data_IF_986081133237
#
_entry.id   IF_986081133237
#
_cell.length_a   1.000
_cell.length_b   1.000
_cell.length_c   1.000
_cell.angle_alpha   90.00
_cell.angle_beta   90.00
_cell.angle_gamma   90.00
#
_symmetry.space_group_name_H-M   'P 1'
#
loop_
_entity.id
_entity.type
_entity.pdbx_description
1 polymer ?
#
# COMPACT_ATOMS: atom_id res chain seq x y z
N UNK A 1 -15.85 8.08 -14.11
CA UNK A 1 -15.90 7.31 -13.36
C UNK A 1 -15.49 7.74 -12.11
N UNK A 2 -17.16 7.38 -11.76
CA UNK A 2 -17.91 8.15 -9.89
C UNK A 2 -17.47 6.67 -9.33
N UNK A 3 -16.93 7.12 -7.70
CA UNK A 3 -17.22 6.16 -6.46
C UNK A 3 -18.21 6.58 -5.79
N UNK A 4 -18.73 5.61 -5.16
CA UNK A 4 -19.71 6.20 -4.06
C UNK A 4 -19.37 5.35 -2.79
N UNK A 5 -20.31 5.91 -1.61
CA UNK A 5 -19.83 5.88 -0.21
C UNK A 5 -19.04 4.11 0.24
N UNK A 6 -19.92 3.28 -0.12
CA UNK A 6 -19.88 1.90 -0.38
C UNK A 6 -18.21 1.50 -0.71
N UNK A 7 -18.03 2.14 -1.94
CA UNK A 7 -16.45 1.87 -3.12
C UNK A 7 -15.38 2.50 -1.82
N UNK A 8 -15.81 3.63 -1.69
CA UNK A 8 -15.02 4.71 -0.20
C UNK A 8 -14.32 3.60 1.00
N UNK A 9 -15.30 3.26 1.70
CA UNK A 9 -15.34 2.48 2.32
C UNK A 9 -15.04 0.89 2.63
N UNK A 10 -14.81 0.40 1.23
CA UNK A 10 -14.19 -0.77 0.44
C UNK A 10 -12.90 -0.18 0.44
N UNK A 11 -12.33 0.67 -0.34
CA UNK A 11 -10.94 1.08 -0.45
C UNK A 11 -10.46 1.01 1.28
N UNK A 12 -10.86 2.18 1.76
CA UNK A 12 -11.00 2.20 3.05
C UNK A 12 -9.84 0.71 4.26
N UNK A 13 -11.28 -0.21 4.23
CA UNK A 13 -10.78 -1.78 4.53
C UNK A 13 -9.75 -2.04 3.97
N UNK A 14 -9.62 -2.03 2.38
CA UNK A 14 -8.11 -2.68 1.65
C UNK A 14 -6.67 -1.97 2.37
N UNK A 15 -7.13 -0.88 2.36
CA UNK A 15 -5.78 -0.25 2.63
C UNK A 15 -5.63 -0.24 4.58
N UNK A 16 -6.69 -0.53 5.14
CA UNK A 16 -6.26 -1.12 6.34
C UNK A 16 -6.34 0.62 7.69
N UNK A 17 -7.12 1.35 6.81
CA UNK A 17 -7.65 2.73 7.51
C UNK A 17 -8.70 2.81 8.32
N UNK A 18 -9.17 3.25 9.24
CA UNK A 18 -10.04 3.62 9.54
C UNK A 18 -10.75 4.64 9.35
N UNK A 19 -11.77 4.56 9.46
CA UNK A 19 -12.32 5.58 8.31
C UNK A 19 -14.00 6.34 9.53
N UNK A 20 -13.82 7.51 9.87
CA UNK A 20 -15.79 7.64 10.49
C UNK A 20 -16.48 8.02 9.18
N UNK A 21 -18.14 7.21 9.36
CA UNK A 21 -19.11 7.88 8.00
C UNK A 21 -18.68 9.26 7.66
N UNK A 22 -18.77 10.45 8.38
CA UNK A 22 -18.87 11.82 8.34
C UNK A 22 -16.97 12.16 7.08
N UNK A 23 -16.12 11.11 7.70
CA UNK A 23 -15.00 11.10 7.01
C UNK A 23 -14.98 10.63 5.49
N UNK A 24 -16.08 9.41 5.32
CA UNK A 24 -16.44 8.70 4.20
C UNK A 24 -16.95 9.71 2.96
N UNK A 25 -18.07 10.25 3.42
CA UNK A 25 -18.93 11.39 2.95
C UNK A 25 -17.75 12.30 2.38
N UNK A 26 -17.50 12.95 3.14
CA UNK A 26 -16.17 13.84 2.64
C UNK A 26 -15.43 13.79 1.52
N UNK A 27 -14.65 12.58 2.19
CA UNK A 27 -13.67 11.72 0.99
C UNK A 27 -14.47 11.21 -0.41
N UNK A 28 -15.77 10.77 -0.39
CA UNK A 28 -16.25 10.66 -1.63
C UNK A 28 -16.29 11.81 -2.60
N UNK A 29 -16.49 12.57 -2.19
CA UNK A 29 -16.31 14.35 -3.03
C UNK A 29 -15.04 14.49 -3.35
N UNK A 30 -13.97 14.13 -2.54
CA UNK A 30 -12.52 14.59 -2.65
C UNK A 30 -12.10 13.59 -3.65
N UNK A 31 -12.54 12.25 -3.65
CA UNK A 31 -11.70 11.19 -4.36
C UNK A 31 -12.45 11.47 -5.76
N UNK A 32 -13.52 11.91 -5.94
CA UNK A 32 -14.43 11.87 -6.94
C UNK A 32 -14.01 13.31 -8.08
N UNK A 33 -13.65 14.41 -7.01
CA UNK A 33 -12.53 15.23 -7.98
C UNK A 33 -11.14 15.09 -8.38
N UNK A 34 -10.32 14.28 -7.61
CA UNK A 34 -9.22 13.21 -7.94
C UNK A 34 -9.07 12.58 -9.33
N UNK A 35 -10.33 11.83 -9.35
CA UNK A 35 -10.68 10.64 -10.42
C UNK A 35 -10.76 11.47 -11.83
N UNK A 36 -11.68 12.60 -11.54
CA UNK A 36 -12.09 13.90 -12.85
C UNK A 36 -11.06 14.51 -13.27
N UNK A 37 -10.03 14.64 -12.33
CA UNK A 37 -8.75 15.50 -13.01
C UNK A 37 -7.58 14.11 -13.33
N UNK A 38 -7.65 12.64 -12.98
CA UNK A 38 -7.03 11.69 -14.07
C UNK A 38 -7.87 11.39 -15.27
N UNK A 39 -8.77 11.56 -15.30
CA UNK A 39 -9.33 11.39 -16.61
C UNK A 39 -8.95 12.15 -18.02
N UNK A 40 -8.64 13.56 -17.57
CA UNK A 40 -8.04 13.76 -18.51
C UNK A 40 -6.38 12.87 -19.14
N UNK A 41 -6.09 12.21 -18.81
CA UNK A 41 -5.44 11.33 -19.38
C UNK A 41 -5.60 10.88 -20.27
N UNK A 42 -6.72 10.63 -20.36
CA UNK A 42 -7.79 9.49 -21.61
C UNK A 42 -8.14 9.77 -22.79
N UNK A 43 -7.58 11.62 -22.70
CA UNK A 43 -7.47 12.53 -24.12
C UNK A 43 -5.79 12.29 -24.83
N UNK A 44 -4.89 11.23 -24.41
CA UNK A 44 -4.04 11.08 -24.85
C UNK A 44 -3.77 9.69 -25.52
N UNK A 45 -3.50 9.35 -26.80
CA UNK A 45 -3.53 8.23 -27.33
C UNK A 45 -2.41 7.32 -26.83
N UNK A 46 -2.11 6.29 -26.55
CA UNK A 46 -1.30 5.48 -26.13
C UNK A 46 -1.13 4.22 -26.84
N UNK A 47 -1.80 4.02 -27.49
CA UNK A 47 -1.46 2.81 -28.71
C UNK A 47 -0.24 2.33 -29.34
N UNK A 48 -0.16 0.99 -29.11
CA UNK A 48 0.95 0.86 -28.83
C UNK A 48 2.44 1.34 -28.04
N UNK A 49 2.54 2.17 -27.03
CA UNK A 49 3.05 2.72 -26.18
C UNK A 49 3.17 1.59 -25.47
N UNK A 50 4.41 1.36 -24.95
CA UNK A 50 4.70 0.24 -23.59
C UNK A 50 5.22 1.09 -22.46
N UNK A 51 4.23 0.10 -21.12
CA UNK A 51 4.37 0.57 -19.97
C UNK A 51 6.11 1.01 -19.41
N UNK A 52 5.97 2.45 -19.09
CA UNK A 52 7.54 2.46 -18.14
C UNK A 52 7.45 1.71 -16.62
N UNK A 53 7.93 0.83 -16.75
CA UNK A 53 8.54 0.25 -15.60
C UNK A 53 9.52 0.81 -14.19
N UNK A 54 10.45 1.42 -15.18
CA UNK A 54 11.38 1.44 -14.50
C UNK A 54 12.08 3.02 -15.57
N UNK A 55 12.80 4.00 -14.98
CA UNK A 55 13.19 5.34 -15.80
C UNK A 55 14.65 4.79 -16.06
N UNK A 56 15.17 3.44 -15.54
CA UNK A 56 16.64 3.61 -16.52
C UNK A 56 16.23 2.11 -16.49
N UNK A 57 17.00 0.59 -17.75
CA UNK A 57 16.94 0.21 -17.94
C UNK A 57 18.21 -0.81 -16.77
N UNK A 58 17.25 -2.19 -16.30
CA UNK A 58 17.54 -2.94 -15.30
C UNK A 58 17.66 -4.19 -15.35
N UNK A 59 19.23 -4.34 -15.39
CA UNK A 59 19.07 -6.06 -15.16
C UNK A 59 18.61 -6.43 -14.26
N UNK A 60 18.08 -8.24 -13.97
CA UNK A 60 17.51 -8.34 -12.85
C UNK A 60 18.62 -9.25 -11.78
N UNK A 61 18.90 -8.18 -10.57
CA UNK A 61 19.87 -8.27 -9.82
C UNK A 61 19.38 -9.61 -9.03
N UNK A 62 20.61 -10.21 -9.13
CA UNK A 62 20.34 -11.64 -8.73
C UNK A 62 21.75 -11.17 -6.95
N UNK A 63 20.84 -12.43 -6.36
CA UNK A 63 21.54 -12.22 -4.81
C UNK A 63 22.41 -13.85 -4.79
N UNK A 64 23.66 -13.50 -4.19
CA UNK A 64 24.29 -14.81 -4.17
C UNK A 64 23.37 -15.89 -2.76
N UNK A 65 23.65 -16.92 -3.20
CA UNK A 65 22.89 -18.10 -2.17
C UNK A 65 24.03 -18.24 -1.00
N UNK A 66 23.64 -17.90 -0.03
CA UNK A 66 24.67 -17.45 1.14
C UNK A 66 24.01 -17.24 2.34
N UNK A 67 24.28 -17.65 3.55
CA UNK A 67 23.65 -17.56 5.09
C UNK A 67 24.33 -16.29 5.50
N UNK A 68 23.23 -15.92 6.14
CA UNK A 68 23.59 -14.20 6.73
C UNK A 68 22.32 -14.04 7.92
N UNK A 69 22.48 -15.07 8.96
CA UNK A 69 21.68 -15.07 10.25
C UNK A 69 21.76 -14.42 10.95
N UNK A 70 23.24 -13.65 10.91
CA UNK A 70 23.38 -12.03 12.06
C UNK A 70 23.01 -11.72 13.38
N UNK A 71 22.10 -13.22 14.00
CA UNK A 71 22.42 -13.26 15.42
C UNK A 71 21.83 -12.09 16.00
N UNK A 72 21.28 -11.42 15.83
CA UNK A 72 20.81 -9.96 16.48
C UNK A 72 19.28 -9.85 16.87
N UNK A 73 18.64 -11.03 17.64
CA UNK A 73 17.42 -10.98 17.80
C UNK A 73 16.91 -9.43 18.44
N UNK A 74 17.80 -9.48 19.45
CA UNK A 74 17.72 -7.70 20.47
C UNK A 74 17.34 -6.72 19.69
N UNK A 75 18.34 -6.58 18.43
CA UNK A 75 18.13 -5.42 17.92
C UNK A 75 17.09 -5.09 17.01
N UNK A 76 16.28 -6.21 16.59
CA UNK A 76 15.58 -6.52 15.52
C UNK A 76 14.29 -6.11 15.75
N UNK A 77 14.20 -6.26 17.25
CA UNK A 77 13.36 -6.06 18.48
C UNK A 77 12.87 -4.55 19.43
N UNK A 78 13.91 -4.11 18.84
CA UNK A 78 14.85 -2.98 19.59
C UNK A 78 13.57 -1.72 19.34
N UNK A 79 12.56 -1.91 18.26
CA UNK A 79 11.49 -0.24 18.00
C UNK A 79 9.88 -1.07 17.99
N UNK A 80 10.01 -2.23 18.32
CA UNK A 80 8.47 -3.23 18.48
C UNK A 80 8.00 -2.34 19.25
N UNK A 81 6.98 -2.21 19.34
CA UNK A 81 5.68 -1.48 20.08
C UNK A 81 5.78 -2.92 21.48
N UNK A 82 6.10 -3.99 21.05
CA UNK A 82 5.66 -4.59 22.00
C UNK A 82 6.52 -6.16 21.95
N UNK A 83 6.75 -6.65 22.88
CA UNK A 83 8.01 -8.00 22.44
C UNK A 83 8.12 -8.72 23.87
N UNK A 84 8.34 -9.97 23.58
CA UNK A 84 8.35 -10.70 24.52
C UNK A 84 9.54 -11.96 24.07
N UNK A 85 11.06 -12.10 24.87
CA UNK A 85 11.51 -12.82 24.15
C UNK A 85 12.20 -13.15 23.21
N UNK A 86 12.27 -11.70 22.47
CA UNK A 86 12.50 -11.70 21.13
C UNK A 86 11.54 -12.24 19.70
N UNK A 87 10.41 -12.04 20.45
CA UNK A 87 8.84 -11.99 19.45
C UNK A 87 8.19 -10.80 19.56
N UNK A 88 7.81 -10.48 18.17
CA UNK A 88 6.84 -8.97 18.56
C UNK A 88 5.65 -9.63 18.93
N UNK A 89 5.33 -8.81 20.02
CA UNK A 89 3.68 -9.42 20.03
C UNK A 89 2.27 -8.72 19.52
N UNK A 90 1.77 -9.59 18.72
CA UNK A 90 -0.10 -8.97 18.35
C UNK A 90 -0.67 -9.39 19.14
N UNK A 91 -1.86 -9.25 18.63
CA UNK A 91 -3.39 -9.85 19.49
C UNK A 91 -3.32 -11.56 18.33
N UNK A 92 -3.91 -12.07 19.02
CA UNK A 92 -4.33 -13.72 18.51
C UNK A 92 -5.10 -13.73 17.03
N UNK A 93 -4.51 -13.91 16.34
CA UNK A 93 -5.70 -14.50 15.01
C UNK A 93 -6.74 -14.68 15.61
N UNK A 94 -7.83 -14.66 15.41
CA UNK A 94 -9.02 -15.48 15.33
C UNK A 94 -10.27 -15.61 14.37
N UNK A 95 -10.63 -16.00 13.76
CA UNK A 95 -11.48 -16.36 12.97
C UNK A 95 -12.93 -15.97 13.42
#
# INVERSE_FOLDING_TARGET
MSVDLQTVKRVARLARIAVSETDAERMTGELNAILGFVEQLNEVDVSGVEPMTSVIPMEMKKRPDIVTDGSKAADIVANAPATEENFFLVPKVVE
#
